data_IF_584882114236
#
_entry.id   IF_584882114236
#
_cell.length_a   1.000
_cell.length_b   1.000
_cell.length_c   1.000
_cell.angle_alpha   90.00
_cell.angle_beta   90.00
_cell.angle_gamma   90.00
#
_symmetry.space_group_name_H-M   'P 1'
#
loop_
_entity.id
_entity.type
_entity.pdbx_description
1 polymer ?
#
# COMPACT_ATOMS: atom_id res chain seq x y z
N UNK A 1 15.69 4.37 3.03
CA UNK A 1 16.40 4.02 1.84
C UNK A 1 15.19 3.83 0.33
N UNK A 2 15.48 4.32 -0.74
CA UNK A 2 14.42 4.39 -2.19
C UNK A 2 15.50 3.74 -3.29
N UNK A 3 14.77 2.74 -3.84
CA UNK A 3 15.92 2.16 -5.25
C UNK A 3 14.98 3.16 -6.19
N UNK A 4 15.42 3.94 -6.65
CA UNK A 4 14.73 4.73 -7.85
C UNK A 4 15.35 4.12 -9.31
N UNK A 5 14.22 4.11 -9.98
CA UNK A 5 14.97 3.90 -11.70
C UNK A 5 14.07 4.95 -12.28
N UNK A 6 14.94 5.51 -13.08
CA UNK A 6 14.87 6.31 -14.31
C UNK A 6 15.75 7.13 -15.31
N UNK A 7 15.31 7.75 -16.06
CA UNK A 7 15.93 8.26 -17.18
C UNK A 7 16.90 9.68 -16.69
N UNK A 8 17.96 10.03 -17.21
CA UNK A 8 18.62 11.29 -17.15
C UNK A 8 18.19 12.34 -18.84
N UNK A 9 17.26 13.37 -18.31
CA UNK A 9 16.53 14.12 -19.31
C UNK A 9 17.20 15.51 -18.94
N UNK A 10 17.42 15.91 -19.85
CA UNK A 10 17.89 17.48 -20.29
C UNK A 10 16.78 18.10 -20.36
N UNK A 11 16.93 18.82 -19.08
CA UNK A 11 15.85 20.03 -18.91
C UNK A 11 16.11 21.60 -19.96
N UNK A 12 15.51 22.13 -20.48
CA UNK A 12 16.17 23.14 -20.85
C UNK A 12 17.28 24.65 -20.51
N UNK A 13 16.53 24.47 -19.24
CA UNK A 13 16.66 25.96 -18.21
C UNK A 13 17.85 25.39 -16.89
N UNK A 14 17.31 23.81 -16.66
CA UNK A 14 17.89 23.51 -15.17
C UNK A 14 18.89 22.49 -15.48
N UNK A 15 19.52 22.10 -17.18
CA UNK A 15 20.53 21.14 -17.72
C UNK A 15 19.72 19.43 -17.10
N UNK A 16 20.64 18.73 -16.37
CA UNK A 16 20.32 17.30 -16.97
C UNK A 16 19.97 17.02 -15.44
N UNK A 17 18.67 16.19 -15.52
CA UNK A 17 17.67 16.05 -13.94
C UNK A 17 17.43 14.67 -14.43
N UNK A 18 17.71 14.05 -13.39
CA UNK A 18 16.60 12.17 -13.44
C UNK A 18 15.53 12.62 -12.98
N UNK A 19 14.82 11.84 -14.16
CA UNK A 19 13.34 11.81 -14.11
C UNK A 19 12.85 10.73 -14.15
N UNK A 20 11.98 10.55 -12.19
CA UNK A 20 11.86 9.30 -11.78
C UNK A 20 10.74 8.92 -12.34
N UNK A 21 11.09 7.21 -13.20
CA UNK A 21 10.08 6.44 -13.96
C UNK A 21 9.57 5.08 -12.61
N UNK A 22 9.97 5.11 -11.88
CA UNK A 22 9.93 4.18 -10.63
C UNK A 22 10.60 4.40 -9.53
N UNK A 23 10.08 4.16 -8.44
CA UNK A 23 10.86 4.09 -7.02
C UNK A 23 10.17 3.16 -6.24
N UNK A 24 11.13 1.76 -5.39
CA UNK A 24 10.81 1.06 -4.25
C UNK A 24 11.33 1.92 -3.18
N UNK A 25 10.77 1.88 -2.29
CA UNK A 25 11.17 1.99 -0.48
C UNK A 25 11.66 0.83 -0.28
N UNK A 26 12.95 0.72 0.01
CA UNK A 26 13.56 -0.39 0.65
C UNK A 26 13.76 -0.34 2.50
N UNK A 27 13.98 -1.57 2.87
CA UNK A 27 14.32 -1.02 4.45
C UNK A 27 15.74 -1.13 4.37
N UNK A 28 15.80 -0.21 5.22
CA UNK A 28 17.17 0.11 5.67
C UNK A 28 17.84 -1.25 6.03
N UNK A 29 19.17 -0.94 5.31
CA UNK A 29 20.26 -2.38 5.67
C UNK A 29 21.49 -1.75 6.12
N UNK A 30 21.64 -0.92 7.02
CA UNK A 30 22.87 -0.36 7.41
C UNK A 30 22.51 0.25 8.65
N UNK A 31 23.47 -0.11 10.11
CA UNK A 31 22.72 0.49 11.38
C UNK A 31 22.42 2.12 11.66
N UNK A 32 22.86 2.86 10.55
CA UNK A 32 22.62 4.04 10.54
C UNK A 32 21.31 4.53 10.46
N UNK A 33 20.77 4.19 9.21
CA UNK A 33 19.89 4.23 8.11
C UNK A 33 18.55 3.47 8.97
N UNK A 34 18.73 2.51 9.86
CA UNK A 34 18.07 2.22 10.86
C UNK A 34 17.76 2.89 12.06
N UNK A 35 18.91 3.44 12.69
CA UNK A 35 18.30 4.57 13.52
C UNK A 35 17.69 5.22 13.24
N UNK A 36 18.09 6.15 11.96
CA UNK A 36 17.21 7.21 11.65
C UNK A 36 16.03 6.60 11.01
N UNK A 37 15.76 5.45 10.92
CA UNK A 37 14.21 5.26 10.65
C UNK A 37 13.68 4.72 11.48
N UNK A 38 14.06 4.45 13.12
CA UNK A 38 13.06 3.96 13.86
C UNK A 38 12.63 5.71 14.55
N UNK A 39 13.83 6.62 14.47
CA UNK A 39 13.79 7.62 15.38
C UNK A 39 13.39 9.25 14.60
N UNK A 40 12.72 8.61 13.36
CA UNK A 40 12.01 9.67 12.56
C UNK A 40 10.31 10.17 12.28
N UNK A 41 10.29 9.71 14.11
CA UNK A 41 9.23 10.21 14.34
C UNK A 41 7.61 9.28 14.03
N UNK A 42 7.86 8.33 13.42
CA UNK A 42 6.63 7.15 12.81
C UNK A 42 6.43 6.29 14.18
N UNK A 43 7.66 6.07 15.20
CA UNK A 43 7.08 5.56 15.86
C UNK A 43 6.77 6.16 17.47
N UNK A 44 5.78 6.01 17.95
CA UNK A 44 5.68 6.88 19.68
C UNK A 44 6.77 6.27 20.51
N UNK A 45 7.49 7.04 20.51
CA UNK A 45 8.13 6.69 22.16
C UNK A 45 9.40 6.08 21.53
N UNK A 46 9.55 5.89 20.90
CA UNK A 46 11.48 6.09 19.89
C UNK A 46 12.02 7.30 19.27
N UNK A 47 13.12 7.67 20.34
CA UNK A 47 13.52 8.92 20.40
C UNK A 47 15.10 8.53 19.73
N UNK A 48 15.95 9.46 19.29
CA UNK A 48 17.40 8.76 18.56
C UNK A 48 18.18 8.25 19.52
N UNK A 49 18.01 8.56 21.14
CA UNK A 49 18.55 7.51 21.89
C UNK A 49 18.18 6.03 21.94
N UNK A 50 16.90 5.91 22.14
CA UNK A 50 16.68 4.73 22.14
C UNK A 50 16.59 3.87 21.26
N UNK A 51 16.39 4.80 19.97
CA UNK A 51 16.67 3.55 18.36
C UNK A 51 17.75 2.93 18.54
N UNK A 52 19.14 3.87 18.68
CA UNK A 52 20.64 3.87 19.26
C UNK A 52 20.86 2.64 20.00
N UNK A 53 20.32 2.96 20.67
CA UNK A 53 20.64 1.43 21.55
C UNK A 53 19.71 -0.02 21.08
N UNK A 54 18.52 0.01 20.75
CA UNK A 54 17.94 -0.84 20.14
C UNK A 54 18.82 -1.68 18.83
N UNK A 55 19.36 -0.54 17.76
CA UNK A 55 20.16 -1.33 16.71
C UNK A 55 21.57 -1.68 17.30
N UNK A 56 22.29 -1.08 17.93
CA UNK A 56 23.19 -1.62 18.53
C UNK A 56 23.19 -2.71 19.40
N UNK A 57 22.20 -2.84 20.33
CA UNK A 57 21.50 -4.52 21.05
C UNK A 57 21.44 -5.70 19.76
N UNK A 58 20.81 -5.56 18.96
CA UNK A 58 19.95 -6.67 17.95
C UNK A 58 20.82 -6.27 16.60
N UNK A 59 21.68 -5.44 15.91
CA UNK A 59 22.61 -5.28 14.93
C UNK A 59 21.56 -5.42 13.71
N UNK A 60 21.78 -6.17 12.98
CA UNK A 60 20.90 -6.64 11.87
C UNK A 60 19.95 -7.56 12.21
N UNK A 61 19.93 -7.93 13.39
CA UNK A 61 18.40 -8.76 13.58
C UNK A 61 17.51 -7.85 14.29
N UNK A 62 17.39 -6.28 14.05
CA UNK A 62 16.19 -5.30 14.78
C UNK A 62 15.15 -5.47 14.36
N UNK A 63 15.22 -5.96 12.87
CA UNK A 63 13.81 -5.94 12.11
C UNK A 63 13.07 -7.34 12.57
N UNK A 64 13.85 -8.53 12.64
CA UNK A 64 13.04 -9.56 13.03
C UNK A 64 12.83 -9.49 14.17
N UNK A 65 13.57 -9.39 14.89
CA UNK A 65 13.03 -8.73 16.93
C UNK A 65 11.89 -8.26 16.66
N UNK A 66 11.94 -6.67 16.08
CA UNK A 66 10.94 -6.05 16.33
C UNK A 66 9.21 -6.56 15.75
N UNK A 67 9.51 -7.78 14.76
CA UNK A 67 8.53 -7.93 14.29
C UNK A 67 7.81 -9.44 14.63
N UNK A 68 8.96 -10.48 15.08
CA UNK A 68 8.65 -11.79 15.85
C UNK A 68 8.95 -11.80 17.39
N UNK A 69 9.70 -11.25 17.58
CA UNK A 69 10.10 -11.30 18.94
C UNK A 69 10.34 -9.69 19.89
N UNK A 70 9.18 -9.22 19.97
CA UNK A 70 8.97 -7.82 20.44
C UNK A 70 8.99 -7.96 22.07
N UNK A 71 9.45 -8.95 22.99
CA UNK A 71 9.10 -9.01 23.76
C UNK A 71 10.73 -8.97 24.22
N UNK A 72 11.69 -8.96 23.15
CA UNK A 72 12.97 -9.23 23.46
C UNK A 72 13.73 -7.41 23.67
N UNK A 73 12.77 -6.64 23.06
CA UNK A 73 12.68 -5.07 23.37
C UNK A 73 12.65 -4.89 24.73
N UNK A 74 12.39 -5.18 25.65
CA UNK A 74 12.19 -5.40 27.33
C UNK A 74 13.88 -5.15 27.61
N UNK A 75 14.62 -5.60 27.22
CA UNK A 75 16.00 -5.96 27.54
C UNK A 75 16.61 -4.12 27.04
N UNK A 76 16.27 -3.36 26.42
CA UNK A 76 16.50 -1.89 26.74
C UNK A 76 15.70 -1.28 27.69
N UNK A 77 16.43 -0.87 28.05
CA UNK A 77 16.58 0.22 29.58
C UNK A 77 15.51 1.36 28.65
N UNK A 78 14.13 1.48 29.57
CA UNK A 78 13.25 2.34 29.32
C UNK A 78 11.69 2.05 27.85
N UNK A 79 12.44 0.80 27.40
CA UNK A 79 10.89 0.17 27.16
C UNK A 79 10.57 -0.95 27.84
N UNK A 80 8.96 -1.08 28.22
CA UNK A 80 8.13 -1.93 29.11
C UNK A 80 7.73 -2.72 28.12
N UNK A 81 6.80 -3.92 28.42
CA UNK A 81 6.38 -5.07 27.86
C UNK A 81 5.36 -4.37 26.72
N UNK A 82 4.44 -3.48 27.23
CA UNK A 82 3.24 -2.58 26.43
C UNK A 82 3.55 -1.43 25.14
N UNK A 83 5.43 -1.19 25.64
CA UNK A 83 5.90 -0.28 24.64
C UNK A 83 6.12 -1.07 23.57
N UNK A 84 6.81 -2.23 23.61
CA UNK A 84 7.34 -3.38 23.33
C UNK A 84 6.49 -3.77 22.24
N UNK A 85 5.18 -4.05 22.57
CA UNK A 85 3.86 -4.57 21.53
C UNK A 85 3.63 -3.33 20.72
N UNK A 86 3.42 -2.00 21.26
CA UNK A 86 3.13 -0.94 20.47
C UNK A 86 4.25 -0.62 19.52
N UNK A 87 5.65 -0.58 19.49
CA UNK A 87 6.71 -1.27 18.91
C UNK A 87 6.36 -1.59 17.63
N UNK A 88 5.96 -2.78 18.19
CA UNK A 88 5.89 -3.96 17.42
C UNK A 88 4.59 -3.79 16.05
N UNK A 89 3.57 -3.31 16.65
CA UNK A 89 2.54 -3.44 15.59
C UNK A 89 2.45 -2.08 15.14
N UNK A 90 2.96 -0.49 15.75
CA UNK A 90 3.03 0.29 14.60
C UNK A 90 4.21 0.00 13.04
N UNK A 91 5.39 -0.74 13.83
CA UNK A 91 5.73 -1.19 12.75
C UNK A 91 5.51 -2.63 11.82
N UNK A 92 4.63 -2.73 11.98
CA UNK A 92 3.68 -4.01 11.32
C UNK A 92 2.41 -3.40 10.38
N UNK A 93 2.22 -2.26 11.15
CA UNK A 93 1.01 -1.27 10.73
C UNK A 93 1.96 -0.69 9.11
N UNK A 94 3.22 0.16 9.42
CA UNK A 94 4.02 0.36 8.46
C UNK A 94 4.17 -0.09 7.27
N UNK A 95 5.08 -1.53 7.65
CA UNK A 95 5.34 -2.22 6.92
C UNK A 95 4.12 -2.94 5.97
N UNK A 96 2.92 -2.79 6.52
CA UNK A 96 2.50 -3.50 4.96
C UNK A 96 1.58 -2.23 4.29
N UNK A 97 1.78 -0.85 4.94
CA UNK A 97 1.47 0.25 3.89
C UNK A 97 2.81 -0.33 3.26
N UNK A 98 3.58 0.37 3.16
CA UNK A 98 4.71 -0.25 2.16
C UNK A 98 4.71 -0.90 1.55
N UNK A 99 3.87 -2.06 1.93
CA UNK A 99 3.94 -3.12 0.93
C UNK A 99 2.89 -2.94 0.01
N UNK A 100 1.67 -2.10 0.44
CA UNK A 100 0.36 -1.68 -0.47
C UNK A 100 1.05 -0.71 -1.07
N UNK A 101 1.84 0.16 -0.60
CA UNK A 101 2.36 1.39 -1.85
C UNK A 101 3.15 0.80 -2.92
N UNK A 102 3.74 -0.13 -2.60
CA UNK A 102 4.99 -1.02 -3.84
C UNK A 102 3.61 -1.39 -4.58
N UNK A 103 2.65 -2.12 -4.03
CA UNK A 103 2.05 -3.07 -5.01
C UNK A 103 1.17 -2.02 -6.12
N UNK A 104 0.46 -1.15 -5.14
CA UNK A 104 -0.25 -0.21 -6.09
C UNK A 104 0.38 0.57 -7.17
N UNK A 105 1.50 1.04 -6.97
CA UNK A 105 2.25 2.14 -7.79
C UNK A 105 2.98 1.15 -9.14
N UNK A 106 3.06 0.16 -9.09
CA UNK A 106 3.43 -1.24 -10.39
C UNK A 106 1.96 -0.76 -11.41
N UNK A 107 0.89 -0.32 -10.89
CA UNK A 107 -0.45 -0.26 -11.67
C UNK A 107 -0.79 1.29 -11.49
N UNK A 108 0.04 2.54 -11.65
CA UNK A 108 0.31 3.94 -11.12
C UNK A 108 -1.46 4.49 -10.17
N UNK A 109 -1.45 3.92 -8.89
CA UNK A 109 -2.05 4.25 -8.26
C UNK A 109 -1.31 4.70 -7.15
N UNK A 110 -1.53 5.88 -6.62
CA UNK A 110 -0.46 6.87 -5.63
C UNK A 110 -0.41 6.87 -4.12
N UNK A 111 0.25 6.60 -3.69
CA UNK A 111 0.47 6.06 -2.15
C UNK A 111 -0.42 6.07 -1.12
N UNK A 112 -1.25 7.68 -1.78
CA UNK A 112 -2.26 8.29 -0.83
C UNK A 112 -3.09 7.01 -0.53
N UNK A 113 -3.27 6.58 -1.89
CA UNK A 113 -4.44 5.35 -1.33
C UNK A 113 -4.40 4.42 -1.12
N UNK A 114 -2.80 3.56 -0.61
CA UNK A 114 -2.37 2.65 0.22
C UNK A 114 -2.82 3.16 1.90
N UNK A 115 -2.49 3.72 2.77
CA UNK A 115 -3.47 4.31 3.71
C UNK A 115 -4.83 4.00 4.07
N UNK A 116 -5.24 5.07 3.57
CA UNK A 116 -7.04 4.67 2.83
C UNK A 116 -7.46 3.11 2.73
N UNK A 117 -6.80 2.12 1.80
CA UNK A 117 -6.62 1.31 1.79
C UNK A 117 -5.97 0.22 3.39
N UNK A 118 -5.12 0.24 4.19
CA UNK A 118 -5.13 0.07 5.21
C UNK A 118 -5.79 0.54 5.84
N UNK A 119 -6.00 1.21 6.70
CA UNK A 119 -7.40 1.50 7.02
C UNK A 119 -8.69 0.80 6.76
N UNK A 120 -9.08 0.85 5.65
CA UNK A 120 -9.88 0.10 5.44
C UNK A 120 -10.26 -1.53 5.92
N UNK A 121 -8.85 -2.21 5.56
CA UNK A 121 -8.73 -3.22 4.78
C UNK A 121 -7.87 -4.18 6.46
N UNK A 122 -7.18 -3.29 7.31
CA UNK A 122 -6.66 -3.70 8.36
C UNK A 122 -5.14 -4.42 7.66
N UNK A 123 -4.58 -5.45 8.99
CA UNK A 123 -3.72 -6.09 8.39
C UNK A 123 -3.82 -7.51 7.58
N UNK A 124 -2.90 -8.07 6.74
CA UNK A 124 -3.82 -9.20 5.79
C UNK A 124 -4.27 -8.23 4.53
N UNK A 125 -3.92 -6.50 4.48
CA UNK A 125 -4.80 -6.55 3.28
C UNK A 125 -4.21 -6.67 1.77
N UNK A 126 -3.01 -7.38 1.59
CA UNK A 126 -2.58 -7.35 0.05
C UNK A 126 -2.89 -8.80 0.20
N UNK A 127 -3.12 -9.90 1.26
CA UNK A 127 -3.87 -11.30 0.69
C UNK A 127 -5.02 -11.16 0.24
N UNK A 128 -5.96 -10.19 0.81
CA UNK A 128 -7.45 -9.62 0.79
C UNK A 128 -7.46 -9.34 -0.70
N UNK A 129 -6.68 -8.51 -0.83
CA UNK A 129 -6.75 -7.76 -2.25
C UNK A 129 -5.71 -8.83 -3.58
N UNK A 130 -5.41 -9.52 -2.92
CA UNK A 130 -4.68 -11.13 -4.05
C UNK A 130 -6.34 -11.41 -4.35
N UNK A 131 -6.64 -12.33 -3.33
CA UNK A 131 -8.24 -13.05 -3.29
C UNK A 131 -9.27 -12.20 -4.10
N UNK A 132 -9.26 -10.85 -4.03
CA UNK A 132 -10.25 -10.06 -4.73
C UNK A 132 -9.56 -8.72 -5.11
N UNK A 133 -8.70 -8.55 -6.32
CA UNK A 133 -9.05 -7.55 -6.52
C UNK A 133 -9.50 -6.03 -6.19
N UNK A 134 -10.97 -6.73 -7.35
CA UNK A 134 -11.96 -5.65 -7.23
C UNK A 134 -12.32 -5.21 -6.05
N UNK A 135 -12.16 -5.53 -4.56
CA UNK A 135 -11.93 -4.56 -3.37
C UNK A 135 -11.73 -3.30 -3.24
N UNK A 136 -10.46 -2.84 -4.47
CA UNK A 136 -9.84 -2.17 -4.47
C UNK A 136 -11.16 -1.07 -4.75
N UNK A 137 -11.94 -1.19 -5.50
CA UNK A 137 -12.85 -0.32 -5.88
C UNK A 137 -13.57 0.70 -4.47
N UNK A 138 -13.72 -0.15 -3.50
CA UNK A 138 -14.48 0.45 -2.36
C UNK A 138 -13.40 0.80 -1.43
N UNK A 139 -12.58 0.77 -1.65
CA UNK A 139 -11.69 0.93 -0.64
C UNK A 139 -10.41 1.97 -1.04
N UNK A 140 -9.73 1.95 -2.53
CA UNK A 140 -8.93 2.62 -2.50
C UNK A 140 -9.79 4.37 -3.16
N UNK A 141 -9.40 5.37 -2.86
CA UNK A 141 -9.55 6.57 -3.25
C UNK A 141 -9.06 6.66 -4.84
N UNK A 142 -10.02 7.27 -5.67
CA UNK A 142 -10.16 7.84 -7.01
C UNK A 142 -9.63 6.97 -7.78
N UNK A 143 -9.96 5.73 -8.11
CA UNK A 143 -9.80 4.47 -8.46
C UNK A 143 -10.89 3.69 -9.67
N UNK A 144 -10.80 3.65 -10.75
CA UNK A 144 -12.01 3.55 -11.69
C UNK A 144 -11.84 2.01 -11.96
N UNK A 145 -12.75 1.37 -12.26
CA UNK A 145 -13.25 -0.08 -12.31
C UNK A 145 -12.43 -0.38 -13.54
N UNK A 146 -12.18 0.10 -14.34
CA UNK A 146 -10.93 -0.45 -15.70
C UNK A 146 -9.80 -0.34 -15.31
N UNK A 147 -9.15 0.44 -13.99
CA UNK A 147 -7.79 0.26 -13.37
C UNK A 147 -7.29 -0.83 -12.68
N UNK A 148 -8.39 -0.90 -11.79
CA UNK A 148 -8.87 -3.05 -10.90
C UNK A 148 -9.27 -3.67 -11.74
N UNK A 149 -9.52 -3.75 -12.71
CA UNK A 149 -9.72 -4.46 -13.68
C UNK A 149 -8.92 -4.91 -14.51
N UNK A 150 -8.06 -4.35 -14.96
CA UNK A 150 -6.68 -4.46 -15.54
C UNK A 150 -5.89 -5.02 -14.36
N UNK A 151 -5.69 -4.53 -13.01
CA UNK A 151 -5.04 -5.58 -12.20
C UNK A 151 -5.23 -6.59 -12.23
N UNK A 152 -6.42 -7.22 -11.68
CA UNK A 152 -7.09 -8.16 -11.79
C UNK A 152 -6.93 -9.27 -12.68
N UNK A 153 -6.82 -8.48 -13.95
CA UNK A 153 -6.32 -9.74 -15.34
C UNK A 153 -5.09 -9.88 -15.26
N UNK A 154 -4.48 -8.54 -14.70
CA UNK A 154 -2.85 -9.27 -14.74
C UNK A 154 -1.97 -10.29 -14.10
N UNK A 155 -2.94 -10.15 -12.88
CA UNK A 155 -3.43 -11.36 -11.80
C UNK A 155 -3.75 -12.33 -12.08
N UNK A 156 -4.47 -12.60 -13.14
CA UNK A 156 -4.76 -14.06 -13.59
C UNK A 156 -6.01 -14.31 -13.55
N UNK A 157 -7.31 -13.49 -12.90
CA UNK A 157 -8.37 -13.19 -13.08
C UNK A 157 -9.02 -13.40 -14.70
N UNK A 158 -10.16 -14.41 -14.31
CA UNK A 158 -10.91 -14.75 -15.64
C UNK A 158 -12.06 -13.60 -16.10
N UNK A 159 -12.41 -13.32 -17.55
CA UNK A 159 -12.84 -12.39 -18.28
C UNK A 159 -14.36 -12.71 -17.42
N UNK A 160 -15.06 -13.78 -17.39
CA UNK A 160 -16.44 -14.51 -16.77
C UNK A 160 -15.92 -14.85 -15.46
N UNK A 161 -15.05 -14.28 -14.56
CA UNK A 161 -15.15 -14.26 -13.14
C UNK A 161 -16.16 -13.78 -12.69
N UNK A 162 -16.91 -14.16 -11.55
CA UNK A 162 -18.07 -13.56 -10.93
C UNK A 162 -17.96 -12.75 -10.03
N UNK A 163 -16.68 -12.20 -9.20
CA UNK A 163 -15.78 -11.22 -8.53
C UNK A 163 -16.14 -9.95 -9.17
N UNK A 164 -15.95 -10.09 -11.24
CA UNK A 164 -15.64 -9.21 -11.69
C UNK A 164 -16.73 -8.70 -12.64
N UNK A 165 -17.78 -9.57 -12.49
CA UNK A 165 -19.06 -9.08 -13.19
C UNK A 165 -19.79 -8.17 -12.14
N UNK A 166 -19.89 -9.10 -11.13
CA UNK A 166 -20.52 -8.29 -9.66
C UNK A 166 -20.21 -7.11 -10.07
N UNK A 167 -18.44 -6.50 -9.26
CA UNK A 167 -17.86 -5.41 -8.97
C UNK A 167 -18.04 -4.61 -10.63
N UNK A 168 -18.53 -4.67 -11.58
CA UNK A 168 -18.84 -4.25 -12.90
C UNK A 168 -20.12 -3.35 -12.51
N UNK A 169 -20.80 -4.21 -12.22
CA UNK A 169 -22.37 -4.14 -11.85
C UNK A 169 -22.74 -2.60 -10.74
N UNK A 170 -22.27 -3.41 -10.05
CA UNK A 170 -21.77 -2.55 -8.63
C UNK A 170 -21.38 -1.13 -9.24
N UNK A 171 -20.18 -1.02 -9.84
CA UNK A 171 -19.87 0.79 -10.34
C UNK A 171 -20.32 1.48 -11.06
N UNK A 172 -21.18 0.27 -12.57
CA UNK A 172 -22.14 0.74 -13.23
C UNK A 172 -22.98 1.58 -12.34
N UNK A 173 -24.20 0.87 -11.34
CA UNK A 173 -24.98 1.20 -10.76
C UNK A 173 -24.70 2.49 -10.28
N UNK A 174 -23.47 2.41 -9.32
CA UNK A 174 -22.92 3.88 -8.40
C UNK A 174 -22.50 4.92 -9.12
N UNK A 175 -21.93 4.50 -10.58
CA UNK A 175 -21.76 5.86 -11.58
C UNK A 175 -23.25 6.32 -12.21
N UNK A 176 -24.17 5.54 -12.69
CA UNK A 176 -25.66 6.09 -12.84
C UNK A 176 -26.42 6.71 -12.11
N UNK A 177 -26.14 6.05 -10.80
CA UNK A 177 -26.71 7.15 -9.68
C UNK A 177 -26.00 8.42 -9.49
N UNK A 178 -24.77 8.48 -9.08
CA UNK A 178 -24.06 9.70 -9.00
C UNK A 178 -24.06 10.80 -10.29
N UNK A 179 -24.64 10.59 -11.66
CA UNK A 179 -25.28 11.33 -12.41
C UNK A 179 -27.05 11.79 -12.41
N UNK A 180 -27.32 11.23 -11.03
CA UNK A 180 -28.77 12.18 -10.23
C UNK A 180 -30.05 10.63 -11.33
N UNK A 181 -29.69 9.91 -11.45
CA UNK A 181 -30.17 9.42 -11.55
C UNK A 181 -31.03 7.56 -10.68
N UNK A 182 -32.13 7.54 -10.19
CA UNK A 182 -32.57 6.60 -8.69
C UNK A 182 -32.52 5.19 -9.50
N UNK A 183 -32.87 5.48 -11.05
CA UNK A 183 -33.36 4.24 -11.46
C UNK A 183 -32.46 3.79 -12.99
N UNK A 184 -32.17 3.07 -13.44
CA UNK A 184 -31.87 2.73 -14.83
C UNK A 184 -32.71 1.73 -15.12
N UNK A 185 -33.15 1.83 -16.76
CA UNK A 185 -34.11 0.30 -17.17
C UNK A 185 -32.52 -0.57 -17.05
N UNK A 186 -32.85 -2.01 -17.41
CA UNK A 186 -32.57 -3.07 -16.96
C UNK A 186 -31.31 -3.24 -18.61
N UNK A 187 -32.45 -2.91 -19.91
CA UNK A 187 -31.79 -3.10 -21.22
C UNK A 187 -30.46 -2.24 -21.19
N UNK A 188 -30.73 -1.12 -20.73
CA UNK A 188 -29.14 -0.02 -21.03
C UNK A 188 -28.37 -0.19 -19.47
N UNK A 189 -28.70 -0.86 -18.77
CA UNK A 189 -27.74 -1.13 -17.75
C UNK A 189 -27.03 -2.28 -18.37
N UNK A 190 -27.33 -3.31 -19.02
CA UNK A 190 -26.30 -4.26 -19.89
C UNK A 190 -25.96 -3.64 -20.78
N UNK A 191 -26.01 -3.02 -21.94
CA UNK A 191 -25.31 -2.10 -22.83
C UNK A 191 -24.40 -1.30 -22.22
N UNK A 192 -24.42 -1.13 -20.99
CA UNK A 192 -23.28 -0.21 -20.26
C UNK A 192 -22.37 -1.22 -19.44
N UNK A 193 -22.92 -2.48 -19.13
CA UNK A 193 -21.92 -3.35 -18.64
C UNK A 193 -21.35 -4.06 -19.95
N UNK A 194 -21.69 -4.09 -20.78
CA UNK A 194 -21.30 -5.19 -21.87
C UNK A 194 -19.33 -4.10 -22.53
N UNK A 195 -19.95 -2.83 -22.44
CA UNK A 195 -19.23 -2.00 -23.03
C UNK A 195 -18.20 -1.57 -21.34
N UNK A 196 -18.45 -1.75 -19.97
CA UNK A 196 -17.63 -1.51 -19.24
C UNK A 196 -16.33 -2.95 -19.36
N UNK A 197 -17.01 -4.12 -19.12
CA UNK A 197 -16.38 -5.12 -19.43
C UNK A 197 -15.72 -6.17 -20.49
N UNK A 198 -16.14 -5.38 -21.80
CA UNK A 198 -15.78 -6.10 -23.02
C UNK A 198 -16.23 -7.42 -22.99
N UNK A 199 -17.21 -7.90 -22.90
CA UNK A 199 -17.83 -9.17 -23.22
C UNK A 199 -19.04 -9.27 -24.42
#
# INVERSE_FOLDING_TARGET
>A
NLKITGDIVKHPDYGEQFKIVTFEKMMPTTKEALERYLSNGTFKGIGPATAKKIVNTFGDDTINVIKLEPQKLIQIKGITKEKALEIAEQFLANWEIWQIVGFLDKFGIGPQSAEGVYKKLGEGALEKISENPYILIDVASKVSFEKVDKIALEMGAQPDNYKRIRSGIKYGLERIGLNGNSSVLYENLIKYEIDLLKV
#
